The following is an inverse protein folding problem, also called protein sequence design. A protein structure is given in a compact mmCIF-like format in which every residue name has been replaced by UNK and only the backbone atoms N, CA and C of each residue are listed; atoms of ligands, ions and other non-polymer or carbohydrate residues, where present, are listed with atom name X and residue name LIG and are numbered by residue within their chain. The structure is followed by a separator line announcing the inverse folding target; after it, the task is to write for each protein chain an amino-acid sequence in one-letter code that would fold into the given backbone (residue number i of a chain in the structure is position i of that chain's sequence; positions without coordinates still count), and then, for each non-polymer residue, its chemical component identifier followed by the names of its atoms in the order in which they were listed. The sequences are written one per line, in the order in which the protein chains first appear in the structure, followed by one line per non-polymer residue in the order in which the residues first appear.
data_IF_095072783677
#
_entry.id   IF_095072783677
#
_cell.length_a   1.000
_cell.length_b   1.000
_cell.length_c   1.000
_cell.angle_alpha   90.00
_cell.angle_beta   90.00
_cell.angle_gamma   90.00
#
_symmetry.space_group_name_H-M   'P 1'
#
loop_
_entity.id
_entity.type
_entity.pdbx_description
1 polymer ?
#
# COMPACT_ATOMS: atom_id res chain seq x y z
N UNK A 1 -6.79 -45.49 -26.46
CA UNK A 1 -5.94 -44.39 -25.72
C UNK A 1 -6.37 -43.63 -24.82
N UNK A 2 -6.95 -44.12 -23.52
CA UNK A 2 -7.81 -43.47 -23.04
C UNK A 2 -7.64 -41.77 -22.76
N UNK A 3 -7.88 -40.57 -23.23
CA UNK A 3 -7.93 -39.44 -23.49
C UNK A 3 -7.63 -38.83 -21.86
N UNK A 4 -6.38 -38.47 -21.54
CA UNK A 4 -5.94 -37.51 -20.11
C UNK A 4 -7.03 -36.82 -19.92
N UNK A 5 -7.79 -36.54 -19.16
CA UNK A 5 -9.14 -35.79 -18.37
C UNK A 5 -8.63 -34.59 -17.73
N UNK A 6 -8.51 -33.42 -18.24
CA UNK A 6 -7.93 -31.86 -17.34
C UNK A 6 -8.99 -32.19 -16.51
N UNK A 7 -7.91 -31.93 -14.68
CA UNK A 7 -8.91 -32.01 -13.28
C UNK A 7 -9.48 -33.16 -12.98
N UNK A 8 -9.15 -34.22 -14.00
CA UNK A 8 -9.40 -35.76 -12.82
C UNK A 8 -8.08 -36.25 -12.65
N UNK A 9 -7.10 -36.67 -14.14
CA UNK A 9 -5.67 -36.99 -14.50
C UNK A 9 -4.52 -36.40 -14.63
N UNK A 10 -5.09 -34.90 -14.86
CA UNK A 10 -3.83 -33.75 -15.00
C UNK A 10 -4.13 -32.60 -14.32
N UNK A 11 -3.76 -32.16 -13.41
CA UNK A 11 -4.52 -30.60 -12.56
C UNK A 11 -4.66 -29.35 -13.84
N UNK A 12 -5.62 -28.75 -13.31
CA UNK A 12 -6.18 -27.94 -14.04
C UNK A 12 -5.29 -26.61 -13.49
N UNK A 13 -5.33 -26.80 -12.49
CA UNK A 13 -4.50 -25.18 -11.62
C UNK A 13 -3.05 -25.93 -10.81
N UNK A 14 -1.97 -25.31 -11.12
CA UNK A 14 -1.12 -25.67 -10.57
C UNK A 14 -1.27 -25.36 -8.63
N UNK A 15 -1.17 -26.39 -8.46
CA UNK A 15 -1.69 -26.70 -6.66
C UNK A 15 -0.80 -26.38 -5.91
N UNK A 16 0.83 -26.00 -6.17
CA UNK A 16 2.24 -25.51 -5.56
C UNK A 16 1.37 -24.21 -5.86
N UNK A 17 1.40 -23.26 -6.68
CA UNK A 17 1.23 -21.81 -6.57
C UNK A 17 -0.14 -22.00 -5.97
N UNK A 18 -0.85 -22.33 -6.19
CA UNK A 18 -2.24 -22.03 -5.61
C UNK A 18 -1.73 -21.94 -3.56
N UNK A 19 -1.37 -23.20 -3.11
CA UNK A 19 -0.55 -22.93 -1.82
C UNK A 19 0.21 -21.99 -1.76
N UNK A 20 1.05 -21.71 -2.24
CA UNK A 20 1.80 -20.21 -2.58
C UNK A 20 1.16 -18.89 -1.91
N UNK A 21 0.10 -18.86 -2.86
CA UNK A 21 -1.45 -17.32 -3.06
C UNK A 21 -1.47 -17.62 -1.53
N UNK A 22 -2.04 -18.65 -0.82
CA UNK A 22 -2.46 -18.91 0.02
C UNK A 22 -1.99 -18.54 1.57
N UNK A 23 -0.78 -19.06 1.48
CA UNK A 23 0.33 -18.57 2.45
C UNK A 23 0.75 -17.30 2.07
N UNK A 24 0.46 -16.86 0.96
CA UNK A 24 0.63 -15.28 1.12
C UNK A 24 -0.64 -14.58 1.52
N UNK A 25 -1.25 -14.69 1.50
CA UNK A 25 -2.56 -14.06 1.82
C UNK A 25 -2.91 -14.33 3.45
N UNK A 26 -2.61 -15.58 3.96
CA UNK A 26 -1.80 -15.75 5.40
C UNK A 26 -1.01 -14.70 6.23
N UNK A 27 -0.24 -14.83 5.72
CA UNK A 27 1.09 -13.62 5.48
C UNK A 27 1.17 -12.33 5.96
N UNK A 28 0.21 -11.81 4.82
CA UNK A 28 -0.59 -10.64 4.64
C UNK A 28 -1.37 -10.45 5.99
N UNK A 29 -2.28 -10.71 6.54
CA UNK A 29 -3.02 -10.78 7.20
C UNK A 29 -2.17 -10.99 8.95
N UNK A 30 -1.62 -11.62 8.91
CA UNK A 30 -0.76 -11.98 10.34
C UNK A 30 0.04 -10.46 10.70
N UNK A 31 1.23 -10.46 9.27
CA UNK A 31 1.85 -9.10 9.16
C UNK A 31 1.43 -7.67 9.32
N UNK A 32 -0.18 -7.73 8.66
CA UNK A 32 -0.87 -6.25 8.53
C UNK A 32 -1.07 -5.90 10.52
N UNK A 33 -1.01 -6.84 11.11
CA UNK A 33 -1.39 -6.40 12.84
C UNK A 33 -0.25 -5.92 13.31
N UNK A 34 0.96 -6.60 12.39
CA UNK A 34 2.35 -5.78 13.54
C UNK A 34 2.63 -4.65 13.16
N UNK A 35 3.02 -3.71 14.21
CA UNK A 35 4.03 -2.57 14.47
C UNK A 35 4.68 -2.25 14.64
N UNK A 36 5.88 -2.14 14.16
CA UNK A 36 7.02 -0.93 14.60
C UNK A 36 7.19 0.26 15.19
N UNK A 37 7.33 0.79 16.35
CA UNK A 37 7.40 1.85 16.85
C UNK A 37 9.28 1.83 16.76
N UNK A 38 9.36 2.87 16.31
CA UNK A 38 11.24 3.50 15.99
C UNK A 38 11.53 4.56 17.21
N UNK A 39 12.57 4.74 17.71
CA UNK A 39 13.00 5.94 17.97
C UNK A 39 12.20 7.06 19.16
N UNK A 40 11.55 5.98 20.39
CA UNK A 40 10.89 6.14 20.96
C UNK A 40 12.18 6.72 22.19
N UNK A 41 12.09 7.95 22.70
CA UNK A 41 12.63 8.69 23.63
C UNK A 41 12.52 7.92 25.09
N UNK A 42 13.84 7.79 25.38
CA UNK A 42 13.75 6.27 27.09
C UNK A 42 14.87 7.47 27.52
N UNK A 43 15.10 8.37 28.30
CA UNK A 43 16.32 8.53 28.97
C UNK A 43 15.99 8.73 30.00
N UNK A 44 14.80 8.65 30.70
CA UNK A 44 14.40 8.28 32.20
C UNK A 44 14.33 6.50 32.14
N UNK A 45 15.14 5.90 31.04
CA UNK A 45 15.14 4.24 31.36
C UNK A 45 13.76 3.66 31.73
N UNK A 46 12.62 3.94 31.32
CA UNK A 46 11.52 3.19 31.40
C UNK A 46 11.51 1.96 30.95
N UNK A 47 10.87 1.06 31.66
CA UNK A 47 10.84 -0.30 31.14
C UNK A 47 10.20 -0.20 29.63
N UNK A 48 9.56 -1.56 29.28
CA UNK A 48 9.04 -1.49 27.60
C UNK A 48 7.53 -1.13 27.70
N UNK A 49 6.75 -1.68 29.14
CA UNK A 49 5.35 -1.88 29.67
C UNK A 49 5.06 -0.29 29.46
N UNK A 50 6.02 0.88 30.43
CA UNK A 50 5.94 2.42 30.86
C UNK A 50 5.96 2.85 29.38
N UNK A 51 7.30 2.81 28.54
CA UNK A 51 7.49 3.49 26.98
C UNK A 51 6.35 3.05 26.01
N UNK A 52 5.41 1.83 26.32
CA UNK A 52 4.31 1.68 25.56
C UNK A 52 3.08 2.27 25.85
N UNK A 53 2.65 2.78 27.19
CA UNK A 53 1.84 3.48 27.54
C UNK A 53 2.04 4.82 27.27
N UNK A 54 3.10 5.61 27.67
CA UNK A 54 3.74 6.69 27.12
C UNK A 54 3.57 7.14 25.97
N UNK A 55 3.89 6.11 24.65
CA UNK A 55 3.18 6.24 23.67
C UNK A 55 2.18 6.52 23.43
N UNK A 56 1.31 5.61 23.69
CA UNK A 56 -0.36 5.36 23.74
C UNK A 56 -0.76 6.70 24.04
N UNK A 57 -0.36 7.12 25.23
CA UNK A 57 -1.06 8.63 25.84
C UNK A 57 -0.27 10.09 25.16
N UNK A 58 0.79 10.21 25.11
CA UNK A 58 1.30 11.16 25.07
C UNK A 58 1.91 11.17 23.59
N UNK A 59 2.15 9.97 22.97
CA UNK A 59 2.82 10.31 21.34
C UNK A 59 1.40 10.25 20.19
N UNK A 60 0.62 9.30 20.64
CA UNK A 60 -0.77 8.66 19.35
C UNK A 60 -2.21 9.47 20.30
N UNK A 61 -1.94 9.76 21.99
CA UNK A 61 -3.27 10.39 22.54
C UNK A 61 -4.79 9.20 22.41
N UNK A 62 -4.08 8.49 22.64
CA UNK A 62 -5.47 6.78 22.29
C UNK A 62 -6.63 6.99 23.44
N UNK A 63 -7.62 7.55 22.89
CA UNK A 63 -8.36 7.38 23.81
C UNK A 63 -9.85 6.80 23.65
N UNK A 64 -9.27 5.53 22.67
CA UNK A 64 -10.49 4.69 22.78
C UNK A 64 -11.13 4.05 23.55
N UNK A 65 -12.20 4.20 24.19
CA UNK A 65 -12.75 3.41 25.15
C UNK A 65 -13.88 1.93 24.50
N UNK A 66 -12.94 1.14 25.54
CA UNK A 66 -13.58 -0.62 25.12
C UNK A 66 -12.65 -1.17 24.74
N UNK A 67 -11.44 -0.88 23.89
CA UNK A 67 -10.31 -1.68 23.79
C UNK A 67 -9.59 -1.40 24.52
N UNK A 68 -9.28 -2.82 25.71
CA UNK A 68 -8.62 -3.18 26.24
C UNK A 68 -6.88 -3.34 26.30
N UNK A 69 -6.48 -3.88 25.30
CA UNK A 69 -5.15 -4.35 24.68
C UNK A 69 -5.08 -3.53 23.52
N UNK A 70 -5.01 -2.43 22.91
CA UNK A 70 -4.78 -1.63 21.71
C UNK A 70 -3.29 -2.07 20.93
N UNK A 71 -2.34 -2.62 21.97
CA UNK A 71 -0.82 -2.85 21.52
C UNK A 71 -0.69 -4.22 22.58
N UNK A 72 -0.52 -5.00 21.87
CA UNK A 72 0.04 -6.45 22.46
C UNK A 72 0.97 -6.85 22.13
N UNK A 73 1.64 -8.33 22.39
CA UNK A 73 2.52 -8.63 21.85
C UNK A 73 3.89 -8.20 22.11
N UNK A 74 4.14 -7.10 23.10
CA UNK A 74 4.94 -6.29 22.78
C UNK A 74 6.39 -6.67 23.10
N UNK A 75 7.42 -6.74 21.95
CA UNK A 75 8.97 -7.29 22.20
C UNK A 75 9.75 -5.63 21.94
N UNK A 76 10.87 -5.70 22.48
CA UNK A 76 12.17 -4.98 22.42
C UNK A 76 12.30 -5.28 21.32
N UNK A 77 12.81 -4.13 20.11
CA UNK A 77 12.70 -4.19 19.22
C UNK A 77 14.60 -3.71 18.72
N UNK A 78 15.16 -2.99 19.77
CA UNK A 78 16.16 -2.67 19.70
C UNK A 78 16.86 -1.16 20.72
N UNK A 79 17.61 -0.73 21.29
CA UNK A 79 17.94 0.58 21.53
C UNK A 79 18.72 0.99 21.01
N UNK A 80 18.73 2.66 20.54
CA UNK A 80 19.56 3.13 19.77
C UNK A 80 19.84 5.03 20.36
N UNK A 81 21.18 4.62 21.20
CA UNK A 81 21.60 5.75 21.74
C UNK A 81 20.17 5.59 23.17
N UNK A 82 20.02 6.90 23.73
CA UNK A 82 18.78 7.41 24.68
C UNK A 82 17.67 6.82 23.61
N UNK A 83 17.64 6.06 22.26
CA UNK A 83 16.05 5.90 22.16
C UNK A 83 15.69 4.52 21.91
N UNK A 84 14.26 3.99 22.30
CA UNK A 84 14.04 2.51 22.00
C UNK A 84 13.28 2.32 20.96
N UNK A 85 13.72 1.16 20.61
CA UNK A 85 12.74 0.57 19.60
C UNK A 85 11.86 -0.78 19.76
N UNK A 86 10.59 -0.73 19.41
CA UNK A 86 9.66 -1.84 19.59
C UNK A 86 8.68 -2.20 18.79
N UNK A 87 8.18 -3.93 18.77
CA UNK A 87 7.01 -4.33 17.72
C UNK A 87 6.52 -4.86 19.18
N UNK A 88 4.72 -4.40 18.31
CA UNK A 88 4.00 -5.11 19.06
C UNK A 88 3.15 -5.49 17.66
N UNK A 89 1.44 -6.24 18.36
CA UNK A 89 0.62 -6.53 17.49
C UNK A 89 -0.39 -5.13 18.12
N UNK A 90 -1.15 -4.58 16.96
CA UNK A 90 -2.07 -3.92 17.51
C UNK A 90 -3.71 -4.51 17.04
N UNK A 91 -4.58 -3.78 17.59
CA UNK A 91 -6.10 -4.07 17.62
C UNK A 91 -6.37 -3.11 16.32
N UNK A 92 -7.45 -3.60 15.30
CA UNK A 92 -8.52 -2.89 14.68
C UNK A 92 -8.36 -1.32 15.15
N UNK A 93 -9.71 -1.17 16.13
CA UNK A 93 -9.56 -0.07 16.36
C UNK A 93 -8.02 1.12 17.28
N UNK A 94 -7.11 0.44 17.58
CA UNK A 94 -6.50 1.18 17.21
C UNK A 94 -5.86 1.47 15.78
N UNK A 95 -5.68 0.78 14.85
CA UNK A 95 -4.80 1.42 13.59
C UNK A 95 -5.86 2.49 12.97
N UNK A 96 -7.45 2.32 12.97
CA UNK A 96 -8.01 3.48 12.56
C UNK A 96 -8.32 4.64 13.49
N UNK A 97 -8.10 4.92 14.44
CA UNK A 97 -7.37 5.76 15.62
C UNK A 97 -6.17 6.64 14.85
N UNK A 98 -5.45 5.46 15.12
CA UNK A 98 -4.15 5.97 14.08
C UNK A 98 -3.71 6.80 13.00
N UNK A 99 -4.95 6.18 12.02
CA UNK A 99 -5.31 6.63 10.59
C UNK A 99 -5.56 8.03 10.69
N UNK A 100 -6.32 8.04 11.32
CA UNK A 100 -7.60 9.41 11.29
C UNK A 100 -7.00 10.64 12.19
N UNK A 101 -6.48 9.96 13.67
CA UNK A 101 -5.61 11.56 14.61
C UNK A 101 -4.49 11.33 14.45
N UNK A 102 -3.77 10.17 14.78
CA UNK A 102 -2.71 9.46 15.62
C UNK A 102 -1.37 10.00 14.83
N UNK A 103 -1.75 9.41 13.57
CA UNK A 103 -0.35 10.17 12.81
C UNK A 103 0.06 11.67 12.83
N UNK A 104 -1.19 12.62 13.09
CA UNK A 104 -1.39 14.07 13.69
C UNK A 104 -0.31 14.80 14.53
N UNK A 105 -1.18 13.51 15.60
CA UNK A 105 -0.46 13.49 17.11
C UNK A 105 0.86 13.78 17.02
N UNK A 106 1.38 12.25 16.35
CA UNK A 106 2.40 11.98 16.48
C UNK A 106 3.73 12.84 15.57
N UNK A 107 3.23 13.71 14.76
CA UNK A 107 3.82 14.62 13.94
C UNK A 107 4.05 16.10 15.14
N UNK A 108 2.71 15.93 15.93
CA UNK A 108 2.69 17.10 16.51
C UNK A 108 4.19 17.01 17.87
N UNK A 109 4.04 15.54 18.60
CA UNK A 109 4.63 15.43 19.27
C UNK A 109 6.05 15.49 19.02
N UNK A 110 6.34 15.18 17.66
CA UNK A 110 8.09 15.24 17.06
C UNK A 110 8.72 16.32 16.88
N UNK A 111 7.53 17.29 16.45
CA UNK A 111 7.90 19.11 16.16
C UNK A 111 8.34 19.45 17.74
N UNK A 112 7.43 19.45 18.40
CA UNK A 112 7.49 19.83 19.91
C UNK A 112 8.65 19.46 20.85
N UNK A 113 8.97 17.96 20.68
CA UNK A 113 10.47 17.70 21.37
C UNK A 113 11.42 17.52 21.24
N UNK A 114 11.34 17.76 19.62
CA UNK A 114 12.60 17.29 18.50
C UNK A 114 12.83 16.31 18.30
N UNK A 115 11.76 15.38 18.07
CA UNK A 115 12.22 13.86 18.01
C UNK A 115 11.34 13.41 16.84
N UNK A 116 12.27 12.13 16.25
CA UNK A 116 11.78 11.49 15.01
C UNK A 116 11.44 10.18 15.35
N UNK A 117 10.41 10.15 16.21
CA UNK A 117 9.14 8.65 16.35
C UNK A 117 8.48 8.46 15.17
N UNK A 118 8.60 7.01 14.76
CA UNK A 118 8.01 6.34 13.85
C UNK A 118 7.21 5.17 14.00
N UNK A 119 6.03 5.50 13.57
CA UNK A 119 5.15 4.10 13.17
C UNK A 119 5.53 3.33 12.00
N UNK A 120 6.09 2.38 11.96
CA UNK A 120 5.55 1.42 10.51
C UNK A 120 4.76 0.41 10.88
N UNK A 121 4.11 0.42 9.70
CA UNK A 121 3.31 -0.89 9.81
C UNK A 121 3.81 -1.98 9.22
N UNK A 122 3.77 -3.61 9.63
CA UNK A 122 3.81 -4.57 9.26
C UNK A 122 3.60 -5.06 7.63
N UNK A 123 4.65 -5.33 7.08
CA UNK A 123 4.59 -5.69 5.41
C UNK A 123 4.80 -7.23 4.54
N UNK A 124 4.72 -7.79 4.07
CA UNK A 124 5.46 -9.34 3.54
C UNK A 124 6.43 -8.60 2.81
N UNK A 125 7.45 -9.33 2.29
CA UNK A 125 8.46 -9.22 1.68
C UNK A 125 7.93 -8.94 0.26
N UNK A 126 7.17 -9.84 -0.33
CA UNK A 126 6.49 -9.56 -1.64
C UNK A 126 5.59 -8.04 -2.12
N UNK A 127 4.97 -7.41 -0.77
CA UNK A 127 4.38 -5.53 -0.55
C UNK A 127 6.28 -5.04 -0.45
N UNK A 128 7.00 -5.15 0.69
CA UNK A 128 8.14 -4.54 0.44
C UNK A 128 8.96 -4.33 -0.66
N UNK A 129 8.65 -5.12 -1.79
CA UNK A 129 9.91 -5.67 -3.00
C UNK A 129 8.99 -4.49 -4.13
N UNK A 130 7.62 -4.76 -3.99
CA UNK A 130 7.06 -3.80 -4.88
C UNK A 130 7.24 -1.95 -4.52
N UNK A 131 7.02 -1.82 -3.50
CA UNK A 131 7.26 -0.53 -3.19
C UNK A 131 8.84 0.13 -3.36
N UNK A 132 9.89 -1.18 -3.28
CA UNK A 132 10.73 -0.95 -3.52
C UNK A 132 11.25 -0.64 -5.24
N UNK A 133 10.84 -1.44 -5.95
CA UNK A 133 10.49 -1.38 -7.26
C UNK A 133 10.23 0.10 -7.36
N UNK A 134 9.15 0.27 -6.90
CA UNK A 134 8.40 1.75 -7.55
C UNK A 134 9.68 3.19 -7.29
N UNK A 135 10.31 2.77 -6.22
CA UNK A 135 11.83 3.80 -5.81
C UNK A 135 12.56 3.18 -6.62
N UNK A 136 12.98 2.36 -7.02
CA UNK A 136 14.27 2.14 -8.33
C UNK A 136 13.58 2.20 -9.35
N UNK A 137 12.77 2.02 -9.75
CA UNK A 137 11.67 2.87 -11.59
C UNK A 137 11.79 4.39 -10.85
N UNK A 138 11.45 4.66 -10.40
CA UNK A 138 11.73 6.55 -10.04
C UNK A 138 12.87 6.77 -10.62
N UNK A 139 14.20 6.65 -9.86
CA UNK A 139 15.71 6.43 -9.76
C UNK A 139 16.03 6.46 -11.55
N UNK A 140 15.09 5.11 -11.41
CA UNK A 140 16.42 4.94 -13.17
C UNK A 140 15.17 6.11 -14.33
N UNK A 141 14.21 6.14 -13.98
CA UNK A 141 13.08 6.89 -14.98
C UNK A 141 14.20 8.29 -14.88
N UNK A 142 14.31 8.94 -13.61
CA UNK A 142 15.51 10.34 -13.73
C UNK A 142 16.14 10.15 -14.45
N UNK A 143 17.19 8.99 -13.91
CA UNK A 143 18.80 8.86 -15.06
C UNK A 143 18.68 8.92 -16.07
N UNK A 144 17.50 8.12 -16.89
CA UNK A 144 17.27 8.18 -18.38
C UNK A 144 16.68 9.84 -18.72
N UNK A 145 15.71 10.41 -18.06
CA UNK A 145 15.85 11.82 -18.43
C UNK A 145 17.21 13.02 -18.54
N UNK A 146 18.15 12.56 -17.41
CA UNK A 146 19.46 12.99 -17.38
C UNK A 146 19.96 12.54 -18.35
N UNK A 147 20.32 11.38 -19.14
CA UNK A 147 21.28 11.22 -19.29
C UNK A 147 20.74 11.45 -21.10
N UNK A 148 18.92 11.56 -21.27
CA UNK A 148 18.89 12.08 -22.86
C UNK A 148 18.45 13.85 -22.79
N UNK A 149 18.85 14.86 -21.33
CA UNK A 149 18.88 16.07 -21.59
C UNK A 149 17.35 16.49 -21.11
N UNK A 150 16.35 15.72 -21.34
CA UNK A 150 14.83 16.06 -21.11
C UNK A 150 14.71 16.92 -19.52
N UNK A 151 13.18 17.20 -19.48
CA UNK A 151 13.07 17.96 -18.46
C UNK A 151 12.42 16.51 -17.11
N UNK A 152 13.12 16.90 -16.33
CA UNK A 152 13.01 15.64 -14.99
C UNK A 152 11.09 16.11 -14.96
N UNK A 153 10.56 14.72 -14.99
CA UNK A 153 9.30 14.94 -14.76
C UNK A 153 8.91 15.35 -12.73
N UNK A 154 7.81 15.11 -12.50
CA UNK A 154 7.97 15.04 -10.98
C UNK A 154 6.80 13.78 -10.92
N UNK A 155 7.60 12.65 -10.41
CA UNK A 155 7.06 11.61 -9.98
C UNK A 155 7.23 11.00 -8.68
N UNK A 156 6.08 10.79 -8.05
CA UNK A 156 5.64 10.40 -6.81
C UNK A 156 5.69 8.75 -6.65
N UNK A 157 5.74 8.60 -5.23
CA UNK A 157 5.76 6.94 -5.57
C UNK A 157 4.28 6.58 -4.56
N UNK A 158 3.41 5.95 -4.34
CA UNK A 158 2.37 5.81 -3.38
C UNK A 158 2.28 4.04 -3.49
N UNK A 159 2.73 3.21 -2.54
CA UNK A 159 3.35 1.99 -2.82
C UNK A 159 3.45 1.03 -4.00
N UNK A 160 3.05 0.16 -4.48
CA UNK A 160 3.11 -0.40 -5.63
C UNK A 160 2.76 0.50 -6.87
N UNK A 161 2.59 1.47 -6.73
CA UNK A 161 2.31 2.26 -7.56
C UNK A 161 3.04 3.74 -8.04
N UNK A 162 3.62 4.49 -9.27
CA UNK A 162 4.10 5.39 -9.84
C UNK A 162 3.13 6.32 -10.69
N UNK A 163 3.38 7.61 -9.69
CA UNK A 163 2.60 9.17 -10.19
C UNK A 163 3.31 9.76 -10.78
N UNK A 164 3.10 9.74 -11.99
CA UNK A 164 4.34 10.79 -13.37
C UNK A 164 3.24 11.81 -13.22
N UNK A 165 3.50 13.02 -12.64
CA UNK A 165 3.26 14.30 -13.26
C UNK A 165 4.06 14.93 -14.42
N UNK A 166 3.02 15.09 -15.35
CA UNK A 166 3.85 16.31 -16.38
C UNK A 166 3.48 17.76 -15.79
N UNK A 167 4.54 18.33 -16.07
CA UNK A 167 4.95 19.79 -15.65
C UNK A 167 4.16 20.78 -16.66
N UNK A 168 4.00 20.54 -17.85
CA UNK A 168 3.57 21.24 -18.93
C UNK A 168 1.69 21.22 -18.85
N UNK A 169 1.26 20.39 -18.71
CA UNK A 169 -0.13 19.68 -18.69
C UNK A 169 -0.77 19.35 -17.01
N UNK A 170 -1.44 19.65 -16.22
CA UNK A 170 -2.20 19.03 -14.94
C UNK A 170 -2.21 17.70 -15.42
N UNK A 171 -2.03 17.01 -16.53
CA UNK A 171 -2.13 15.61 -16.36
C UNK A 171 -1.41 14.75 -15.44
N UNK A 172 -1.73 13.99 -14.83
CA UNK A 172 -0.84 12.76 -13.88
C UNK A 172 -1.54 11.51 -14.52
N UNK A 173 0.01 10.51 -14.95
CA UNK A 173 -0.28 9.19 -14.92
C UNK A 173 0.04 8.50 -14.06
N UNK A 174 -0.83 7.66 -13.53
CA UNK A 174 -0.33 6.74 -12.93
C UNK A 174 -0.70 5.21 -13.37
N UNK A 175 0.78 4.34 -13.27
CA UNK A 175 1.18 3.50 -13.32
C UNK A 175 1.27 2.24 -12.37
N UNK A 176 1.13 0.55 -12.13
CA UNK A 176 1.40 0.15 -11.24
C UNK A 176 3.08 -0.24 -11.75
N UNK A 177 4.16 -0.32 -10.98
CA UNK A 177 5.27 -0.61 -11.00
C UNK A 177 5.56 -1.75 -11.76
N UNK A 178 5.35 -2.76 -11.46
CA UNK A 178 4.85 -3.95 -12.20
C UNK A 178 4.82 -3.92 -13.76
N UNK A 179 3.76 -3.02 -14.22
CA UNK A 179 3.17 -3.38 -15.87
C UNK A 179 4.24 -2.07 -16.04
N UNK A 180 4.43 -1.39 -15.49
CA UNK A 180 5.54 -0.30 -15.75
C UNK A 180 7.09 -0.45 -16.29
N UNK A 181 6.98 -1.52 -15.10
CA UNK A 181 8.45 -2.40 -15.61
C UNK A 181 8.76 -3.28 -16.87
N UNK A 182 7.61 -3.97 -17.13
CA UNK A 182 7.69 -4.91 -17.90
C UNK A 182 6.80 -3.61 -19.56
N UNK A 183 6.57 -2.70 -19.58
CA UNK A 183 5.92 -2.58 -20.49
C UNK A 183 7.07 -1.17 -21.11
N UNK A 184 7.88 -0.35 -20.33
CA UNK A 184 9.09 -0.07 -20.52
C UNK A 184 10.44 -0.48 -21.31
N UNK A 185 10.14 -2.03 -20.68
CA UNK A 185 11.33 -3.08 -21.68
C UNK A 185 13.03 -2.84 -21.34
N UNK A 186 12.96 -2.24 -20.01
CA UNK A 186 14.74 -1.98 -19.79
C UNK A 186 15.46 -3.02 -19.44
N UNK A 187 16.48 -3.14 -18.94
CA UNK A 187 17.45 -3.97 -18.57
C UNK A 187 17.31 -3.80 -17.13
N UNK A 188 17.20 -4.50 -16.14
CA UNK A 188 16.88 -4.92 -14.64
C UNK A 188 17.43 -5.58 -13.96
N UNK A 189 18.68 -5.54 -14.44
CA UNK A 189 20.33 -6.42 -14.15
C UNK A 189 20.30 -6.02 -12.83
N UNK A 190 20.33 -4.49 -12.53
CA UNK A 190 21.08 -3.95 -11.13
C UNK A 190 19.75 -3.68 -10.12
N UNK A 191 18.49 -4.33 -10.50
CA UNK A 191 17.68 -4.94 -9.34
C UNK A 191 17.83 -6.04 -8.37
N UNK A 192 18.10 -5.79 -7.36
CA UNK A 192 18.28 -6.64 -6.04
C UNK A 192 17.07 -7.27 -5.69
N UNK A 193 15.74 -6.99 -5.98
CA UNK A 193 14.76 -7.74 -5.25
C UNK A 193 14.19 -9.08 -5.45
N UNK A 194 13.29 -9.44 -5.61
CA UNK A 194 12.71 -10.55 -5.91
C UNK A 194 12.21 -10.20 -7.82
N UNK A 195 12.58 -11.16 -8.28
CA UNK A 195 11.97 -10.86 -9.68
C UNK A 195 10.99 -10.35 -9.94
N UNK A 196 11.03 -9.50 -10.54
CA UNK A 196 9.61 -8.32 -11.30
C UNK A 196 8.49 -9.49 -11.79
N UNK A 197 8.84 -10.59 -12.20
CA UNK A 197 7.86 -11.88 -12.86
C UNK A 197 7.05 -12.40 -11.75
N UNK A 198 7.78 -12.43 -10.52
CA UNK A 198 6.98 -12.81 -9.35
C UNK A 198 6.26 -11.57 -8.31
N UNK A 199 6.48 -10.57 -8.82
CA UNK A 199 5.72 -9.76 -8.33
C UNK A 199 4.56 -9.11 -8.63
N UNK A 200 4.14 -10.07 -10.11
CA UNK A 200 3.21 -9.58 -10.69
C UNK A 200 1.43 -9.77 -9.85
N UNK A 201 0.49 -9.12 -10.31
CA UNK A 201 -0.60 -9.82 -10.07
C UNK A 201 -1.07 -11.23 -10.82
N UNK A 202 -2.11 -11.77 -10.84
CA UNK A 202 -2.85 -13.05 -11.28
C UNK A 202 -3.19 -12.72 -12.49
N UNK A 203 -3.79 -11.38 -12.28
CA UNK A 203 -4.09 -10.83 -14.12
C UNK A 203 -3.47 -10.59 -15.40
N UNK A 204 -1.80 -9.96 -14.51
CA UNK A 204 -0.90 -9.13 -14.98
C UNK A 204 0.00 -10.46 -15.77
N UNK A 205 0.25 -11.41 -14.64
CA UNK A 205 0.86 -12.68 -15.27
C UNK A 205 0.18 -13.10 -16.09
N UNK A 206 -1.06 -13.12 -16.41
CA UNK A 206 -1.52 -13.72 -16.92
C UNK A 206 -2.01 -13.33 -18.66
N UNK A 207 -2.09 -11.99 -18.55
CA UNK A 207 -2.22 -10.82 -19.92
C UNK A 207 -0.69 -11.26 -20.56
N UNK A 208 0.88 -10.86 -19.87
CA UNK A 208 1.97 -11.32 -20.00
C UNK A 208 1.87 -12.26 -20.78
N UNK A 209 1.86 -13.41 -19.59
CA UNK A 209 1.78 -14.92 -20.73
C UNK A 209 0.68 -15.19 -22.00
N UNK A 210 -0.22 -14.49 -22.09
CA UNK A 210 -0.99 -14.59 -23.28
C UNK A 210 -0.58 -13.15 -24.34
N UNK A 211 0.17 -12.67 -23.74
CA UNK A 211 1.24 -11.51 -24.75
C UNK A 211 0.21 -10.03 -24.82
N UNK A 212 -1.05 -9.99 -23.74
CA UNK A 212 -1.37 -8.72 -23.82
C UNK A 212 -1.47 -7.43 -23.20
N UNK A 213 0.14 -7.98 -22.29
CA UNK A 213 1.52 -7.34 -22.19
C UNK A 213 2.36 -7.37 -22.37
N UNK A 214 2.65 -6.23 -23.31
CA UNK A 214 4.38 -6.83 -24.38
C UNK A 214 5.23 -5.74 -23.75
N UNK A 215 6.37 -6.85 -23.45
CA UNK A 215 7.44 -6.43 -23.06
C UNK A 215 7.92 -4.97 -24.37
N UNK A 216 8.46 -3.87 -23.47
CA UNK A 216 9.19 -2.74 -24.35
C UNK A 216 8.04 -1.54 -25.10
N UNK A 217 6.76 -1.83 -24.38
CA UNK A 217 5.87 -1.66 -25.29
C UNK A 217 5.18 -0.24 -25.65
N UNK A 218 5.82 0.52 -24.11
CA UNK A 218 5.42 2.03 -23.72
C UNK A 218 6.91 2.50 -24.26
N UNK A 219 6.55 3.88 -24.71
CA UNK A 219 7.43 4.83 -25.21
C UNK A 219 7.36 5.63 -23.97
N UNK A 220 8.37 5.89 -23.09
CA UNK A 220 8.47 6.85 -22.17
C UNK A 220 8.91 8.37 -22.19
N UNK A 221 9.15 8.27 -23.65
CA UNK A 221 9.27 9.68 -24.32
C UNK A 221 8.01 10.17 -24.42
N UNK A 222 7.00 9.72 -25.20
CA UNK A 222 5.74 10.13 -25.35
C UNK A 222 5.15 9.78 -24.43
N UNK A 223 5.16 9.82 -23.15
CA UNK A 223 4.06 9.57 -21.77
C UNK A 223 5.04 10.99 -21.25
N UNK A 224 5.75 11.23 -21.56
CA UNK A 224 6.53 12.68 -20.66
C UNK A 224 6.49 13.80 -21.90
N UNK A 225 6.15 13.59 -22.80
CA UNK A 225 6.08 14.59 -23.79
C UNK A 225 4.82 14.53 -24.16
N UNK A 226 3.25 14.23 -23.95
CA UNK A 226 2.21 13.83 -23.83
C UNK A 226 1.86 14.23 -25.83
N UNK A 227 2.89 13.66 -26.86
CA UNK A 227 2.33 13.40 -27.54
C UNK A 227 1.65 12.34 -27.63
N UNK A 228 0.33 12.65 -28.52
CA UNK A 228 -0.88 11.35 -28.57
C UNK A 228 -0.30 10.40 -29.58
N UNK A 229 0.22 9.86 -29.47
CA UNK A 229 0.37 8.69 -30.37
C UNK A 229 -0.77 8.32 -31.07
N UNK A 230 -0.71 8.63 -32.03
CA UNK A 230 -2.25 8.12 -33.41
C UNK A 230 -1.21 7.28 -34.11
N UNK A 231 -1.83 5.97 -33.20
CA UNK A 231 -1.31 4.91 -33.93
C UNK A 231 -2.60 4.24 -33.25
N UNK A 232 -3.86 4.11 -34.25
CA UNK A 232 -5.15 3.63 -33.50
C UNK A 232 -5.19 1.91 -33.79
N UNK A 233 -5.01 1.10 -33.11
CA UNK A 233 -6.17 0.16 -32.64
C UNK A 233 -7.02 0.17 -31.23
N UNK A 234 -7.98 0.11 -31.46
CA UNK A 234 -8.71 -0.52 -30.22
C UNK A 234 -7.86 -1.82 -29.40
N UNK A 235 -7.52 -1.34 -28.31
CA UNK A 235 -7.29 -2.41 -27.17
C UNK A 235 -7.82 -1.56 -26.07
N UNK A 236 -8.21 -1.71 -25.02
CA UNK A 236 -8.36 -1.06 -23.95
C UNK A 236 -7.79 -1.26 -22.89
N UNK A 237 -6.85 -0.24 -22.86
CA UNK A 237 -5.89 0.28 -21.76
C UNK A 237 -6.80 0.02 -20.33
N UNK A 238 -6.48 -0.48 -19.25
CA UNK A 238 -7.23 0.07 -17.98
C UNK A 238 -6.92 1.57 -17.85
N UNK A 239 -7.38 2.21 -18.43
CA UNK A 239 -7.34 3.81 -17.86
C UNK A 239 -8.29 3.99 -16.71
N UNK A 240 -7.82 3.14 -15.19
CA UNK A 240 -8.80 4.41 -14.39
C UNK A 240 -7.75 5.93 -14.16
N UNK A 241 -8.70 6.44 -15.24
CA UNK A 241 -8.72 7.88 -15.52
C UNK A 241 -10.01 8.63 -14.13
N UNK A 242 -9.71 8.93 -13.00
CA UNK A 242 -9.87 9.26 -11.84
C UNK A 242 -10.01 10.99 -12.06
N UNK A 243 -10.88 11.50 -12.50
CA UNK A 243 -10.83 12.74 -12.62
C UNK A 243 -11.62 13.68 -11.35
N UNK A 244 -10.86 14.25 -10.59
CA UNK A 244 -11.07 14.54 -9.33
C UNK A 244 -11.93 15.43 -9.10
N UNK A 245 -13.24 15.43 -8.90
CA UNK A 245 -14.57 16.04 -8.91
C UNK A 245 -14.73 16.48 -7.50
N UNK A 246 -14.46 17.71 -7.31
CA UNK A 246 -15.19 18.33 -5.62
C UNK A 246 -16.39 18.58 -5.72
N UNK A 247 -16.78 18.22 -4.63
CA UNK A 247 -18.12 18.20 -4.28
C UNK A 247 -17.91 18.76 -3.38
N UNK A 248 -18.67 19.94 -3.67
CA UNK A 248 -19.22 21.70 -3.10
C UNK A 248 -20.27 19.99 -2.29
N UNK A 249 -20.08 20.71 -0.78
CA UNK A 249 -21.45 20.71 -0.09
C UNK A 249 -22.55 21.74 -0.63
N UNK A 250 -23.42 20.81 -0.77
CA UNK A 250 -25.38 21.69 -0.69
C UNK A 250 -25.84 20.76 0.08
N UNK A 251 -26.50 21.56 1.52
CA UNK A 251 -27.54 21.09 1.61
C UNK A 251 -29.23 21.41 1.16
N UNK A 252 -30.10 20.28 1.70
CA UNK A 252 -31.05 20.18 1.19
C UNK A 252 -31.98 19.41 1.86
N UNK A 253 -32.46 19.71 3.25
CA UNK A 253 -34.11 18.82 3.87
C UNK A 253 -34.42 17.64 2.58
N UNK A 254 -34.73 16.58 3.84
CA UNK A 254 -36.28 16.56 3.00
C UNK A 254 -36.34 14.89 4.17
N UNK A 255 -37.04 14.72 5.07
CA UNK A 255 -37.65 13.26 5.34
C UNK A 255 -38.48 12.82 4.77
N UNK A 256 -39.22 11.30 4.58
CA UNK A 256 -40.13 10.92 4.98
C UNK A 256 -40.12 10.03 6.39
N UNK A 257 -40.88 9.92 6.97
CA UNK A 257 -41.17 9.08 8.44
C UNK A 257 -41.36 7.90 7.62
N UNK A 258 -41.24 6.89 8.05
CA UNK A 258 -42.03 5.20 8.33
C UNK A 258 -42.48 4.73 9.61
N UNK A 259 -43.59 5.08 9.68
CA UNK A 259 -44.36 4.24 10.96
C UNK A 259 -43.94 2.83 11.35
N UNK A 260 -43.69 2.59 12.74
CA UNK A 260 -43.35 1.60 13.16
C UNK A 260 -44.74 0.59 13.83
N UNK A 261 -45.41 -0.81 13.90
CA UNK A 261 -46.93 -1.15 14.17
C UNK A 261 -46.03 -1.15 15.83
N UNK A 262 -46.77 -0.89 16.64
CA UNK A 262 -46.83 -1.69 17.66
C UNK A 262 -47.62 -2.74 17.81
N UNK A 263 -47.43 -4.01 18.47
CA UNK A 263 -48.42 -4.96 19.36
C UNK A 263 -47.68 -5.10 20.32
N UNK A 264 -48.92 -4.93 21.34
CA UNK A 264 -49.15 -5.23 22.79
C UNK A 264 -48.75 -6.60 23.08
N UNK A 265 -48.02 -6.58 24.30
CA UNK A 265 -48.30 -7.22 25.89
C UNK A 265 -48.61 -8.87 25.92
N UNK A 266 -47.62 -9.50 26.50
CA UNK A 266 -48.06 -10.45 27.53
C UNK A 266 -47.24 -10.93 28.18
N UNK A 267 -47.36 -10.98 29.38
CA UNK A 267 -46.91 -11.12 31.20
C UNK A 267 -47.14 -12.22 31.07
N UNK A 268 -46.80 -13.22 31.30
CA UNK A 268 -46.86 -13.98 32.32
C UNK A 268 -45.55 -15.04 32.85
N UNK A 269 -46.02 -14.57 34.49
CA UNK A 269 -45.61 -15.25 35.95
C UNK A 269 -43.91 -16.03 35.77
#
# INVERSE_FOLDING_TARGET
MDSVRAGFDVENVNQSKRLLDMQESVNRSVVSKQIKVLFMPNKDNLTLKDIVQRFLKEVVKYDVVGDISPLSWVKKAGVIGETVCFRAEMSSPFWDHFMSKGRIHLSEFNKKNKTDVKLIRGQTMKNSDLENLSLYLRQKIKKYCLDKKMQLPDIIVKGAYLVIKNRSNDNTMRFKSTFLSITLGWDYSDWHGAPIKNLLSSTELHGYENGCIKWGSLDLEAVLQNVPSATGRNDQLPREIFTSNNRKRDSHNNEPQVKRPRSDVKERI
#
